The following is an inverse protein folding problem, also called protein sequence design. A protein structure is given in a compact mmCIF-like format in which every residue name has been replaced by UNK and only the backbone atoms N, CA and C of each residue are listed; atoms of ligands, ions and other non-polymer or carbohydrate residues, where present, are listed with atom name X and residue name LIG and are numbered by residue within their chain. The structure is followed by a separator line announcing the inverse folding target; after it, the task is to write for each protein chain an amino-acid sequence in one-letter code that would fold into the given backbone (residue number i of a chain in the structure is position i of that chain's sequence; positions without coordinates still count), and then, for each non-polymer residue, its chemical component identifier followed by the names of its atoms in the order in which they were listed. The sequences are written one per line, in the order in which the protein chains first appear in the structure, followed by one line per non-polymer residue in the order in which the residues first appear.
data_IF_455415851504
#
_entry.id   IF_455415851504
#
_cell.length_a   1.000
_cell.length_b   1.000
_cell.length_c   1.000
_cell.angle_alpha   90.00
_cell.angle_beta   90.00
_cell.angle_gamma   90.00
#
_symmetry.space_group_name_H-M   'P 1'
#
loop_
_entity.id
_entity.type
_entity.pdbx_description
1 polymer ?
#
# COMPACT_ATOMS: atom_id res chain seq x y z
N UNK A 1 -14.44 -5.93 4.13
CA UNK A 1 -15.15 -7.73 4.33
C UNK A 1 -15.96 -6.71 3.51
N UNK A 2 -16.33 -4.81 3.38
CA UNK A 2 -17.51 -5.09 2.66
C UNK A 2 -17.43 -5.27 1.32
N UNK A 3 -17.23 -4.97 0.15
CA UNK A 3 -17.39 -5.13 -1.64
C UNK A 3 -17.07 -6.39 -1.70
N UNK A 4 -16.26 -7.18 -0.95
CA UNK A 4 -15.61 -8.34 -1.63
C UNK A 4 -16.95 -9.43 -1.79
N UNK A 5 -17.64 -9.19 -1.34
CA UNK A 5 -19.69 -9.78 -1.44
C UNK A 5 -20.28 -9.51 -1.52
N UNK A 6 -20.00 -8.30 -2.47
CA UNK A 6 -21.28 -7.57 -3.24
C UNK A 6 -21.72 -8.55 -4.71
N UNK A 7 -22.76 -8.44 -4.31
CA UNK A 7 -23.50 -9.30 -5.99
C UNK A 7 -23.53 -8.37 -6.79
N UNK A 8 -23.02 -7.95 -8.09
CA UNK A 8 -23.07 -6.80 -8.94
C UNK A 8 -23.69 -7.21 -10.01
N UNK A 9 -23.99 -8.75 -10.27
CA UNK A 9 -25.17 -9.27 -11.24
C UNK A 9 -26.45 -8.87 -10.48
N UNK A 10 -26.83 -9.19 -9.57
CA UNK A 10 -27.81 -8.46 -8.81
C UNK A 10 -28.53 -7.40 -8.75
N UNK A 11 -27.11 -6.90 -8.35
CA UNK A 11 -27.35 -5.14 -8.14
C UNK A 11 -27.92 -4.68 -9.61
N UNK A 12 -27.44 -5.31 -10.75
CA UNK A 12 -27.88 -4.75 -12.11
C UNK A 12 -27.76 -3.38 -12.62
N UNK A 13 -26.41 -2.94 -12.10
CA UNK A 13 -25.96 -1.47 -12.42
C UNK A 13 -24.87 -1.30 -13.47
N UNK A 14 -24.38 -0.46 -14.21
CA UNK A 14 -23.18 -0.13 -15.18
C UNK A 14 -22.00 0.22 -14.58
N UNK A 15 -22.64 0.98 -13.52
CA UNK A 15 -21.38 1.89 -13.08
C UNK A 15 -22.13 2.55 -11.60
N UNK A 16 -21.40 2.61 -10.60
CA UNK A 16 -21.62 3.10 -9.29
C UNK A 16 -20.74 4.74 -8.85
N UNK A 17 -21.52 5.03 -7.72
CA UNK A 17 -20.34 5.93 -7.11
C UNK A 17 -20.41 5.31 -5.49
N UNK A 18 -19.34 5.30 -4.54
CA UNK A 18 -18.81 4.68 -3.33
C UNK A 18 -19.29 7.12 -2.85
N UNK A 19 -19.68 6.92 -1.47
CA UNK A 19 -19.86 8.02 -1.03
C UNK A 19 -19.67 7.76 0.71
N UNK A 20 -18.13 9.02 0.53
CA UNK A 20 -17.14 7.70 1.86
C UNK A 20 -16.46 9.43 1.72
N UNK A 21 -16.29 10.03 3.66
CA UNK A 21 -15.03 10.33 4.13
C UNK A 21 -14.69 11.87 3.15
N UNK A 22 -13.99 12.73 3.91
CA UNK A 22 -13.53 13.48 3.23
C UNK A 22 -14.29 15.17 2.69
N UNK A 23 -13.28 15.75 2.17
CA UNK A 23 -14.37 17.07 2.14
C UNK A 23 -15.12 16.95 0.84
N UNK A 24 -16.04 18.19 1.06
CA UNK A 24 -17.19 18.01 0.40
C UNK A 24 -17.01 18.46 -0.98
N UNK A 25 -17.27 17.95 -2.33
CA UNK A 25 -16.90 18.33 -4.03
C UNK A 25 -15.35 17.33 -4.08
N UNK A 26 -14.98 16.72 -3.26
CA UNK A 26 -13.85 15.75 -3.71
C UNK A 26 -14.32 14.60 -4.83
N UNK A 27 -14.12 14.64 -6.17
CA UNK A 27 -14.01 13.47 -6.65
C UNK A 27 -12.75 12.75 -6.89
N UNK A 28 -12.98 11.32 -6.39
CA UNK A 28 -11.60 10.39 -6.12
C UNK A 28 -11.98 9.25 -7.14
N UNK A 29 -10.99 9.29 -8.18
CA UNK A 29 -11.11 7.89 -9.23
C UNK A 29 -9.26 7.61 -9.06
N UNK A 30 -8.60 8.06 -7.97
CA UNK A 30 -7.30 7.92 -8.02
C UNK A 30 -7.26 7.03 -6.49
N UNK A 31 -6.22 5.92 -6.13
CA UNK A 31 -6.12 5.64 -4.77
C UNK A 31 -4.56 4.59 -4.84
N UNK A 32 -4.14 4.72 -3.57
CA UNK A 32 -2.96 3.57 -3.54
C UNK A 32 -3.06 2.18 -4.45
N UNK A 33 -2.07 1.64 -5.14
CA UNK A 33 -1.87 0.18 -5.30
C UNK A 33 -1.23 0.17 -3.39
N UNK A 34 -1.34 -0.94 -2.85
CA UNK A 34 -1.27 -1.24 -2.12
C UNK A 34 -0.38 -2.80 -1.80
N UNK A 35 0.53 -2.45 -0.89
CA UNK A 35 1.03 -4.52 -0.31
C UNK A 35 1.31 -4.28 1.03
N UNK A 36 0.99 -5.45 1.58
CA UNK A 36 1.76 -5.69 3.34
C UNK A 36 3.07 -7.01 2.58
N UNK A 37 4.27 -6.37 3.38
CA UNK A 37 5.82 -6.91 3.27
C UNK A 37 5.97 -7.37 4.94
N UNK A 38 6.13 -9.05 4.84
CA UNK A 38 6.58 -9.41 6.20
C UNK A 38 7.92 -10.12 5.55
N UNK A 39 9.14 -9.63 6.64
CA UNK A 39 10.04 -9.96 6.31
C UNK A 39 10.89 -10.46 8.16
N UNK A 40 11.22 -12.41 7.72
CA UNK A 40 11.46 -12.65 8.60
C UNK A 40 12.74 -12.76 8.63
N UNK A 41 13.84 -12.82 10.08
CA UNK A 41 15.23 -12.99 10.44
C UNK A 41 15.19 -14.08 11.02
N UNK A 42 16.09 -15.31 10.88
CA UNK A 42 16.81 -16.32 11.32
C UNK A 42 17.85 -15.90 12.02
N UNK A 43 18.73 -15.87 13.43
CA UNK A 43 19.81 -15.61 13.76
C UNK A 43 20.29 -17.26 13.86
N UNK A 44 21.60 -16.77 14.62
CA UNK A 44 21.97 -18.22 15.38
C UNK A 44 23.00 -17.54 16.26
N UNK A 45 22.36 -18.17 17.22
CA UNK A 45 22.77 -17.74 18.65
C UNK A 45 23.29 -18.20 19.41
N UNK A 46 24.49 -17.93 20.05
CA UNK A 46 25.41 -18.44 20.35
C UNK A 46 26.03 -17.69 22.21
N UNK A 47 27.07 -18.48 22.66
CA UNK A 47 27.46 -17.44 23.97
C UNK A 47 28.22 -16.52 23.57
N UNK A 48 28.14 -15.19 24.08
CA UNK A 48 28.69 -14.08 23.71
C UNK A 48 29.76 -13.69 23.27
N UNK A 49 30.72 -14.40 24.46
CA UNK A 49 32.26 -14.54 24.67
C UNK A 49 32.85 -15.11 23.66
N UNK A 50 32.15 -15.87 22.87
CA UNK A 50 32.81 -16.99 22.01
C UNK A 50 31.80 -16.73 20.85
N UNK A 51 31.72 -15.58 20.20
CA UNK A 51 30.48 -15.59 19.17
C UNK A 51 31.70 -14.50 18.00
N UNK A 52 32.33 -14.39 18.22
CA UNK A 52 33.42 -14.27 16.91
C UNK A 52 33.51 -14.68 15.95
N UNK A 53 32.65 -14.16 14.22
CA UNK A 53 32.43 -14.73 13.36
C UNK A 53 31.77 -16.13 12.72
N UNK A 54 30.90 -16.00 14.51
CA UNK A 54 29.87 -17.19 14.46
C UNK A 54 28.62 -16.63 14.27
N UNK A 55 27.86 -15.49 15.41
CA UNK A 55 26.97 -15.16 15.42
C UNK A 55 25.85 -14.05 14.69
N UNK A 56 24.72 -14.47 14.70
CA UNK A 56 23.71 -13.94 13.39
C UNK A 56 23.13 -13.47 14.54
N UNK A 57 23.31 -12.29 14.79
CA UNK A 57 21.76 -11.57 15.59
C UNK A 57 20.77 -11.06 14.94
N UNK A 58 19.79 -11.78 14.50
CA UNK A 58 18.41 -11.29 13.91
C UNK A 58 17.97 -10.07 13.92
N UNK A 59 17.82 -9.28 15.23
CA UNK A 59 17.89 -7.69 15.26
C UNK A 59 18.21 -6.91 14.86
N UNK A 60 19.91 -7.20 14.75
CA UNK A 60 20.75 -6.40 14.03
C UNK A 60 20.81 -6.84 12.68
N UNK A 61 20.58 -7.84 11.77
CA UNK A 61 20.19 -7.62 10.59
C UNK A 61 18.71 -7.55 10.06
N UNK A 62 17.82 -7.12 11.38
CA UNK A 62 16.43 -6.68 10.62
C UNK A 62 16.83 -5.23 10.77
N UNK A 63 17.22 -4.45 11.39
CA UNK A 63 17.49 -3.13 11.82
C UNK A 63 18.75 -2.88 10.67
N UNK A 64 19.44 -3.64 10.13
CA UNK A 64 20.33 -3.40 8.59
C UNK A 64 19.10 -3.19 7.65
N UNK A 65 18.28 -4.50 7.73
CA UNK A 65 17.55 -4.35 6.25
C UNK A 65 16.70 -2.86 6.49
N UNK A 66 16.34 -2.45 7.56
CA UNK A 66 15.44 -1.35 7.47
C UNK A 66 16.05 -0.10 7.21
N UNK A 67 17.55 -0.01 7.59
CA UNK A 67 18.72 1.18 6.74
C UNK A 67 18.54 1.14 5.69
N UNK A 68 18.70 0.30 4.60
CA UNK A 68 18.59 -0.24 3.25
C UNK A 68 17.25 0.51 2.70
N UNK A 69 16.05 0.60 3.22
CA UNK A 69 15.32 0.83 2.59
C UNK A 69 15.44 3.26 2.51
N UNK A 70 15.31 3.49 1.33
CA UNK A 70 15.05 5.31 1.04
C UNK A 70 14.57 5.72 2.23
N UNK A 71 15.31 6.47 3.39
CA UNK A 71 14.93 6.85 4.38
C UNK A 71 13.54 7.86 4.42
N UNK A 72 13.99 8.99 3.07
CA UNK A 72 12.39 10.02 3.37
C UNK A 72 11.10 9.16 2.40
N UNK A 73 10.95 7.94 2.20
CA UNK A 73 9.72 7.50 1.64
C UNK A 73 8.90 6.44 2.87
N UNK A 74 8.83 7.87 3.32
CA UNK A 74 8.29 7.16 4.81
C UNK A 74 6.90 8.58 4.66
N UNK A 75 5.53 7.55 5.50
CA UNK A 75 4.79 8.69 5.31
C UNK A 75 4.32 9.50 5.85
N UNK A 76 5.52 9.95 6.89
CA UNK A 76 5.79 11.42 7.75
C UNK A 76 6.42 12.10 6.37
N UNK A 77 6.96 11.90 5.99
CA UNK A 77 7.88 12.68 4.71
C UNK A 77 7.32 12.97 3.33
N UNK A 78 6.62 12.20 2.71
CA UNK A 78 5.85 12.20 1.70
C UNK A 78 4.29 12.64 1.50
N UNK A 79 3.67 13.12 0.68
CA UNK A 79 2.31 13.72 0.45
C UNK A 79 2.01 13.57 -1.08
N UNK A 80 0.69 13.89 -1.35
CA UNK A 80 0.06 13.52 -2.87
C UNK A 80 0.19 12.38 -3.54
N UNK A 81 0.62 12.06 -4.87
CA UNK A 81 1.36 11.03 -5.59
C UNK A 81 2.16 10.15 -5.38
N UNK A 82 3.33 10.75 -3.85
CA UNK A 82 4.34 10.31 -3.68
C UNK A 82 3.85 8.90 -2.72
N UNK A 83 5.05 7.65 -3.53
CA UNK A 83 4.54 6.45 -2.54
C UNK A 83 5.38 6.46 -1.53
N UNK A 84 5.60 5.11 -0.53
CA UNK A 84 6.28 5.23 0.94
C UNK A 84 6.21 3.93 1.44
N UNK A 85 7.22 3.42 1.94
CA UNK A 85 7.97 2.24 3.18
C UNK A 85 6.93 2.28 4.40
N UNK A 86 5.95 1.75 4.91
CA UNK A 86 5.75 2.21 6.31
C UNK A 86 6.20 1.12 7.26
N UNK A 87 7.01 1.15 7.97
CA UNK A 87 7.24 -0.15 8.80
C UNK A 87 6.43 0.12 10.15
N UNK A 88 5.25 -0.49 10.54
CA UNK A 88 4.40 -0.31 11.60
C UNK A 88 4.71 -1.59 12.68
N UNK A 89 5.75 -2.47 12.32
CA UNK A 89 5.84 -3.70 13.63
C UNK A 89 7.09 -3.98 13.29
N UNK A 90 7.69 -4.31 14.61
CA UNK A 90 9.27 -4.76 15.24
C UNK A 90 8.91 -5.46 15.72
N UNK A 91 9.13 -6.74 15.59
CA UNK A 91 9.44 -7.80 17.18
C UNK A 91 11.11 -8.13 17.03
N UNK A 92 11.24 -8.88 18.10
CA UNK A 92 12.66 -9.51 17.47
C UNK A 92 13.38 -9.77 19.04
N UNK A 93 14.40 -10.53 18.94
CA UNK A 93 15.97 -11.21 19.97
C UNK A 93 16.68 -11.30 18.97
N UNK A 94 17.72 -11.96 19.30
CA UNK A 94 18.92 -12.66 18.69
C UNK A 94 18.98 -13.46 17.62
N UNK A 95 17.95 -14.42 18.04
CA UNK A 95 17.27 -15.69 17.83
C UNK A 95 16.66 -15.47 16.06
N UNK A 96 15.35 -14.38 16.53
CA UNK A 96 14.30 -14.38 15.60
C UNK A 96 14.02 -12.70 15.48
N UNK A 97 13.98 -12.05 14.67
CA UNK A 97 13.47 -10.49 14.54
C UNK A 97 12.52 -10.96 13.10
N UNK A 98 11.18 -9.84 12.97
CA UNK A 98 10.09 -9.52 11.79
C UNK A 98 10.29 -8.42 12.00
N UNK A 99 9.73 -7.57 10.40
CA UNK A 99 9.39 -5.92 10.37
C UNK A 99 8.44 -5.90 9.74
N UNK A 100 7.06 -5.54 9.44
CA UNK A 100 5.86 -5.60 8.86
C UNK A 100 5.67 -4.02 7.96
N UNK A 101 5.84 -4.24 7.00
CA UNK A 101 5.98 -2.78 6.58
C UNK A 101 4.02 -2.57 5.66
N UNK A 102 3.64 -2.20 5.36
CA UNK A 102 2.90 -1.48 4.59
C UNK A 102 3.45 -0.67 2.87
N UNK A 103 3.18 -0.77 2.14
CA UNK A 103 4.15 -0.56 0.87
C UNK A 103 2.99 -0.05 0.22
N UNK A 104 2.66 1.32 -0.46
CA UNK A 104 1.53 2.44 -1.26
C UNK A 104 2.43 2.88 -2.08
N UNK A 105 1.93 3.16 -3.34
CA UNK A 105 2.45 3.81 -4.45
C UNK A 105 1.41 3.89 -5.71
N UNK A 106 0.69 5.33 -5.84
CA UNK A 106 -0.45 5.53 -6.81
C UNK A 106 0.18 4.78 -8.61
N UNK A 107 1.53 4.82 -8.84
CA UNK A 107 2.06 4.50 -10.13
C UNK A 107 2.70 2.76 -9.81
N UNK A 108 1.55 2.11 -10.56
CA UNK A 108 2.16 0.32 -11.11
C UNK A 108 3.48 0.36 -10.75
N UNK A 109 3.92 0.84 -11.63
CA UNK A 109 5.83 1.03 -11.85
C UNK A 109 6.60 1.45 -10.80
N UNK A 110 6.21 2.37 -10.34
CA UNK A 110 7.47 2.49 -9.14
C UNK A 110 6.73 1.67 -7.56
N UNK A 111 5.52 1.26 -7.91
CA UNK A 111 5.16 0.08 -6.49
C UNK A 111 5.82 -1.15 -7.13
N UNK A 112 6.09 -1.51 -7.92
CA UNK A 112 7.13 -2.38 -8.49
C UNK A 112 8.21 -2.60 -8.08
N UNK A 113 8.72 -1.48 -8.61
CA UNK A 113 10.10 -1.07 -7.78
C UNK A 113 10.35 -1.24 -6.60
N UNK A 114 9.35 -0.22 -5.99
CA UNK A 114 9.44 -0.93 -3.88
C UNK A 114 9.72 -1.97 -3.85
N UNK A 115 8.68 -2.70 -4.18
CA UNK A 115 8.96 -3.86 -4.37
C UNK A 115 10.05 -5.06 -4.60
N UNK A 116 10.31 -4.75 -5.36
CA UNK A 116 11.59 -5.29 -6.38
C UNK A 116 12.94 -4.68 -5.21
N UNK A 117 12.77 -3.66 -4.84
CA UNK A 117 13.83 -2.97 -3.87
C UNK A 117 14.20 -4.04 -2.64
N UNK A 118 12.70 -4.16 -1.92
CA UNK A 118 12.60 -5.11 -0.67
C UNK A 118 13.51 -7.08 -0.80
N UNK A 119 13.01 -7.04 -2.09
CA UNK A 119 13.87 -8.35 -2.61
C UNK A 119 14.93 -8.59 -2.58
N UNK A 120 15.55 -7.46 -3.41
CA UNK A 120 17.10 -7.12 -4.37
C UNK A 120 17.87 -6.93 -2.07
N UNK A 121 17.11 -6.23 -0.99
CA UNK A 121 17.44 -5.98 0.01
C UNK A 121 17.79 -7.66 0.92
N UNK A 122 16.54 -8.07 0.57
CA UNK A 122 16.63 -9.51 0.90
C UNK A 122 17.77 -10.35 0.28
N UNK A 123 18.03 -10.14 -0.72
CA UNK A 123 19.23 -11.09 -1.87
C UNK A 123 20.43 -10.94 -1.05
N UNK A 124 20.96 -9.71 -0.78
CA UNK A 124 21.94 -9.11 -0.44
C UNK A 124 22.38 -9.40 0.64
N UNK A 125 21.46 -8.88 2.15
CA UNK A 125 21.14 -10.11 3.12
C UNK A 125 22.10 -11.58 3.35
N UNK A 126 20.95 -12.06 2.63
CA UNK A 126 21.08 -13.10 2.63
C UNK A 126 22.52 -13.80 1.75
N UNK A 127 23.21 -12.92 0.87
CA UNK A 127 24.67 -13.18 0.68
C UNK A 127 25.53 -12.84 1.85
N UNK A 128 25.01 -11.67 2.45
CA UNK A 128 26.22 -11.37 3.36
C UNK A 128 26.39 -12.14 5.11
N UNK A 129 24.92 -12.78 5.10
CA UNK A 129 24.94 -13.19 6.26
C UNK A 129 24.31 -15.00 6.31
N UNK A 130 24.21 -15.20 5.45
CA UNK A 130 24.43 -16.53 4.84
C UNK A 130 22.69 -16.92 4.35
N UNK A 131 22.35 -17.78 3.25
CA UNK A 131 20.95 -18.71 2.99
C UNK A 131 20.08 -18.84 3.97
N UNK A 132 19.00 -18.02 3.90
CA UNK A 132 17.71 -18.18 4.74
C UNK A 132 17.97 -17.54 6.23
N UNK A 133 19.18 -16.56 6.45
CA UNK A 133 18.88 -15.89 7.09
C UNK A 133 17.61 -14.52 7.14
N UNK A 134 17.30 -14.24 6.12
CA UNK A 134 16.33 -13.47 5.55
C UNK A 134 15.27 -13.93 4.79
N UNK A 135 13.76 -13.89 5.46
CA UNK A 135 12.52 -14.40 4.36
C UNK A 135 11.94 -12.94 4.02
N UNK A 136 11.20 -12.94 3.25
CA UNK A 136 10.46 -11.85 2.39
C UNK A 136 9.44 -12.63 1.87
N UNK A 137 8.26 -12.18 2.25
CA UNK A 137 6.79 -12.29 1.70
C UNK A 137 5.90 -10.91 1.49
N UNK A 138 5.41 -10.84 0.32
CA UNK A 138 4.85 -9.60 0.14
C UNK A 138 3.35 -10.05 -0.22
N UNK A 139 2.32 -9.77 -0.31
CA UNK A 139 0.90 -9.84 0.10
C UNK A 139 0.29 -8.37 -0.70
N UNK A 140 -0.08 -8.50 -2.07
CA UNK A 140 -0.75 -7.51 -2.57
C UNK A 140 -2.34 -7.64 -1.84
N UNK A 141 -2.62 -5.97 -1.86
CA UNK A 141 -3.77 -6.19 -1.07
C UNK A 141 -5.04 -5.53 -2.01
N UNK A 142 -4.83 -3.97 -2.43
CA UNK A 142 -5.78 -3.59 -3.96
C UNK A 142 -5.04 -2.99 -4.26
N UNK A 143 -5.15 -2.71 -5.76
CA UNK A 143 -4.73 -2.16 -6.84
C UNK A 143 -5.68 -0.47 -7.38
N UNK A 144 -4.65 0.41 -7.73
CA UNK A 144 -5.20 1.97 -7.87
C UNK A 144 -6.68 1.78 -9.19
N UNK A 145 -7.49 1.97 -9.20
CA UNK A 145 -9.15 1.57 -10.11
C UNK A 145 -8.88 2.57 -11.21
N UNK A 146 -7.74 3.95 -11.12
CA UNK A 146 -7.40 4.81 -12.30
C UNK A 146 -7.61 3.68 -13.64
N UNK A 147 -7.05 2.73 -13.42
CA UNK A 147 -6.70 1.92 -14.77
C UNK A 147 -7.95 1.41 -15.62
N UNK A 148 -8.87 1.19 -14.58
CA UNK A 148 -10.32 1.03 -14.93
C UNK A 148 -11.86 2.04 -15.26
N UNK A 149 -11.15 3.32 -14.25
CA UNK A 149 -11.98 4.76 -14.75
C UNK A 149 -11.49 5.43 -15.58
N UNK A 150 -10.17 5.37 -16.20
CA UNK A 150 -9.78 6.03 -17.39
C UNK A 150 -10.41 5.35 -19.00
N UNK A 151 -10.62 4.01 -18.72
CA UNK A 151 -12.17 3.67 -19.63
C UNK A 151 -12.88 4.81 -19.35
N UNK A 152 -13.94 5.20 -18.27
CA UNK A 152 -15.04 5.59 -18.48
C UNK A 152 -15.08 6.69 -17.72
N UNK A 153 -14.24 7.51 -18.54
CA UNK A 153 -14.22 9.63 -17.67
C UNK A 153 -15.79 9.96 -17.68
N UNK A 154 -16.48 9.73 -18.47
CA UNK A 154 -17.96 10.12 -18.32
C UNK A 154 -18.26 10.36 -16.85
N UNK A 155 -18.30 9.27 -16.43
CA UNK A 155 -18.37 9.07 -14.66
C UNK A 155 -17.91 10.70 -13.58
N UNK A 156 -16.51 10.52 -14.43
CA UNK A 156 -15.95 11.92 -13.79
C UNK A 156 -16.77 13.34 -14.07
N UNK A 157 -16.87 13.27 -15.15
CA UNK A 157 -17.56 14.36 -16.22
C UNK A 157 -19.22 14.65 -15.34
N UNK A 158 -19.71 13.88 -15.25
CA UNK A 158 -21.16 13.54 -14.75
C UNK A 158 -20.73 14.40 -13.15
N UNK A 159 -20.11 13.76 -12.76
CA UNK A 159 -20.13 14.09 -10.85
C UNK A 159 -19.64 15.42 -10.72
N UNK A 160 -18.28 15.82 -11.86
CA UNK A 160 -18.31 17.19 -11.94
C UNK A 160 -19.43 18.38 -12.33
N UNK A 161 -20.10 17.80 -12.86
CA UNK A 161 -21.16 18.54 -13.85
C UNK A 161 -22.33 18.95 -12.44
N UNK A 162 -22.92 17.79 -11.64
CA UNK A 162 -23.83 17.76 -10.37
C UNK A 162 -22.97 18.22 -9.19
N UNK A 163 -21.93 18.61 -8.82
CA UNK A 163 -21.15 19.34 -8.27
C UNK A 163 -21.19 20.88 -8.76
N UNK A 164 -21.50 20.69 -9.87
CA UNK A 164 -21.12 22.42 -10.42
C UNK A 164 -23.10 22.98 -10.15
N UNK A 165 -23.96 22.20 -10.73
CA UNK A 165 -25.12 22.34 -10.27
C UNK A 165 -25.77 22.25 -9.18
N UNK A 166 -25.31 21.91 -7.87
CA UNK A 166 -25.36 22.05 -6.73
C UNK A 166 -24.35 23.48 -5.86
N UNK A 167 -24.07 24.54 -6.45
CA UNK A 167 -23.08 24.86 -6.37
C UNK A 167 -21.65 24.87 -5.43
N UNK A 168 -21.53 23.57 -5.73
CA UNK A 168 -20.33 22.77 -4.80
C UNK A 168 -19.49 23.26 -5.94
N UNK A 169 -17.94 23.18 -4.94
CA UNK A 169 -17.05 23.18 -6.36
C UNK A 169 -16.31 22.10 -6.19
N UNK A 170 -16.20 21.19 -7.55
CA UNK A 170 -15.88 20.05 -7.74
C UNK A 170 -14.16 19.92 -7.85
N UNK A 171 -13.16 19.00 -6.63
CA UNK A 171 -11.81 18.90 -6.22
C UNK A 171 -12.18 17.26 -6.42
N UNK A 172 -10.68 17.36 -7.59
CA UNK A 172 -10.14 16.04 -8.14
C UNK A 172 -8.94 15.75 -7.26
N UNK A 173 -9.16 14.48 -6.51
CA UNK A 173 -7.95 14.73 -5.45
C UNK A 173 -7.47 12.90 -5.79
N UNK A 174 -6.53 12.43 -5.24
CA UNK A 174 -6.38 10.86 -5.14
C UNK A 174 -6.14 10.58 -3.72
N UNK A 175 -6.77 9.41 -3.69
CA UNK A 175 -6.90 9.04 -2.15
C UNK A 175 -5.62 8.40 -1.91
N UNK A 176 -4.64 8.51 -0.78
CA UNK A 176 -3.87 8.30 -0.25
C UNK A 176 -4.26 7.09 0.73
N UNK A 177 -4.90 5.68 0.68
CA UNK A 177 -5.64 5.17 0.62
C UNK A 177 -6.53 3.86 0.14
N UNK A 178 -7.48 2.86 0.61
CA UNK A 178 -7.85 2.08 -0.40
C UNK A 178 -9.44 2.85 -0.35
N UNK A 179 -10.63 2.25 -0.88
CA UNK A 179 -11.85 2.39 -1.46
C UNK A 179 -12.56 1.48 -1.57
N UNK A 180 -13.96 1.25 -0.80
CA UNK A 180 -14.60 0.21 -1.44
C UNK A 180 -14.85 0.35 -2.86
N UNK A 181 -15.07 1.11 -3.67
CA UNK A 181 -15.21 1.66 -5.22
C UNK A 181 -13.81 0.96 -6.08
N UNK A 182 -12.71 1.05 -5.29
CA UNK A 182 -11.89 0.33 -5.90
C UNK A 182 -11.84 -1.31 -6.04
N UNK A 183 -12.36 -1.68 -4.96
CA UNK A 183 -12.49 -3.32 -5.12
C UNK A 183 -13.67 -3.27 -5.98
N UNK A 184 -14.96 -2.76 -6.10
CA UNK A 184 -16.39 -2.22 -7.25
C UNK A 184 -15.69 -3.06 -8.38
N UNK A 185 -15.01 -1.72 -8.32
CA UNK A 185 -13.96 -1.04 -10.16
C UNK A 185 -13.54 -2.20 -10.41
N UNK A 186 -12.53 -3.22 -9.68
CA UNK A 186 -11.73 -4.29 -10.14
C UNK A 186 -12.64 -5.50 -10.58
N UNK A 187 -14.20 -5.69 -9.27
CA UNK A 187 -14.88 -6.51 -10.21
C UNK A 187 -15.53 -6.17 -11.20
N UNK A 188 -16.01 -5.28 -11.96
CA UNK A 188 -16.46 -5.22 -13.18
C UNK A 188 -17.25 -4.20 -12.77
N UNK A 189 -17.43 -3.24 -11.89
CA UNK A 189 -18.48 -2.19 -11.39
C UNK A 189 -17.45 -0.86 -11.26
N UNK A 190 -17.36 -0.31 -12.23
CA UNK A 190 -16.63 1.39 -12.21
C UNK A 190 -17.40 1.85 -11.51
N UNK A 191 -16.07 2.71 -10.03
CA UNK A 191 -17.13 2.93 -8.65
C UNK A 191 -16.04 3.97 -8.40
N UNK A 192 -16.40 5.39 -9.16
CA UNK A 192 -15.59 6.07 -8.07
C UNK A 192 -16.15 7.04 -7.21
N UNK A 193 -14.97 7.56 -6.07
CA UNK A 193 -15.61 8.01 -4.51
C UNK A 193 -16.13 8.87 -5.09
N UNK A 194 -16.79 10.10 -3.72
CA UNK A 194 -17.38 11.42 -3.93
C UNK A 194 -17.46 11.58 -2.62
N UNK A 195 -16.92 12.71 -1.85
CA UNK A 195 -16.39 13.25 -0.69
C UNK A 195 -17.59 13.64 -0.24
N UNK A 196 -17.91 13.67 1.06
CA UNK A 196 -19.32 13.79 1.55
C UNK A 196 -19.15 14.74 2.67
N UNK A 197 -17.75 15.27 2.84
CA UNK A 197 -17.87 16.41 4.01
C UNK A 197 -17.77 15.74 4.99
N UNK A 198 -17.47 14.31 5.69
CA UNK A 198 -17.28 13.90 7.24
C UNK A 198 -16.40 13.61 7.15
N UNK A 199 -15.51 14.31 8.12
CA UNK A 199 -14.40 14.30 8.84
C UNK A 199 -14.68 12.88 10.61
N UNK A 200 -13.82 12.32 10.64
CA UNK A 200 -13.81 11.64 11.79
C UNK A 200 -13.16 12.37 13.10
#
# INVERSE_FOLDING_TARGET
MGPAHFDIKKFGADFAYTLDGDTEGEIQYENFNAAKAVVEFTGVNVHPGSSKNTMVNAALVAMEFNSMLPSADTPRDTEDYEGFFHLYSIKGDVSHAALEYIIRDHNATTFDVRKKTMEHITKILNEKWGKGTVSLTITEQYRNMKEIIDTCMELIERATAACKECNIPPLITPIRGGTDGAQLSFMGLPCPNLGTGGHA
#
